data_IF_920674294025
#
_entry.id   IF_920674294025
#
_cell.length_a   1.000
_cell.length_b   1.000
_cell.length_c   1.000
_cell.angle_alpha   90.00
_cell.angle_beta   90.00
_cell.angle_gamma   90.00
#
_symmetry.space_group_name_H-M   'P 1'
#
loop_
_entity.id
_entity.type
_entity.pdbx_description
1 polymer ?
#
# COMPACT_ATOMS: atom_id res chain seq x y z
N UNK A 1 -2.15 10.76 -12.88
CA UNK A 1 -2.14 11.26 -11.51
C UNK A 1 -3.19 11.83 -10.96
N UNK A 2 -3.23 11.06 -9.76
CA UNK A 2 -4.88 11.20 -8.79
C UNK A 2 -4.28 11.70 -7.75
N UNK A 3 -5.03 12.81 -7.76
CA UNK A 3 -5.10 14.12 -6.75
C UNK A 3 -6.58 13.94 -5.62
N UNK A 4 -6.26 14.03 -4.48
CA UNK A 4 -6.89 13.99 -3.18
C UNK A 4 -6.91 15.31 -2.49
N UNK A 5 -8.04 15.87 -2.47
CA UNK A 5 -8.14 17.18 -2.12
C UNK A 5 -8.75 17.42 -0.86
N UNK A 6 -8.19 17.78 0.29
CA UNK A 6 -9.45 17.51 1.84
C UNK A 6 -10.06 16.94 1.91
N UNK A 7 -10.38 15.70 1.18
CA UNK A 7 -11.53 14.73 1.43
C UNK A 7 -12.07 14.07 3.14
N UNK A 8 -13.22 14.68 3.17
CA UNK A 8 -13.79 13.99 4.43
C UNK A 8 -15.09 12.99 3.99
N UNK A 9 -15.09 11.80 4.82
CA UNK A 9 -16.33 11.36 4.50
C UNK A 9 -16.60 10.35 5.95
N UNK A 10 -18.10 10.99 5.93
CA UNK A 10 -19.02 10.41 6.89
C UNK A 10 -20.31 9.48 6.92
N UNK A 11 -19.71 8.74 7.99
CA UNK A 11 -21.27 7.82 7.90
C UNK A 11 -21.99 7.82 9.58
N UNK A 12 -23.10 8.53 9.19
CA UNK A 12 -23.76 9.27 10.63
C UNK A 12 -22.66 9.94 11.48
N UNK A 13 -22.74 9.16 12.39
CA UNK A 13 -21.30 9.60 13.48
C UNK A 13 -20.08 9.14 13.30
N UNK A 14 -19.40 7.90 12.41
CA UNK A 14 -18.47 8.00 12.08
C UNK A 14 -17.80 9.02 11.02
N UNK A 15 -16.41 9.59 11.50
CA UNK A 15 -16.12 10.11 10.44
C UNK A 15 -14.67 9.32 10.18
N UNK A 16 -15.09 8.33 8.80
CA UNK A 16 -13.92 7.79 8.12
C UNK A 16 -13.23 8.31 7.57
N UNK A 17 -13.18 9.38 6.78
CA UNK A 17 -12.00 10.07 6.20
C UNK A 17 -11.91 11.48 6.76
N UNK A 18 -10.93 11.72 7.70
CA UNK A 18 -10.83 13.14 7.95
C UNK A 18 -9.66 14.59 7.01
N UNK A 19 -10.43 15.25 6.20
CA UNK A 19 -8.92 16.13 5.11
C UNK A 19 -8.18 15.57 4.57
N UNK A 20 -8.65 14.16 4.10
CA UNK A 20 -7.03 13.59 3.49
C UNK A 20 -6.30 14.43 2.45
N UNK A 21 -5.26 14.14 2.11
CA UNK A 21 -4.51 15.10 1.26
C UNK A 21 -3.60 14.03 0.65
N UNK A 22 -3.76 13.44 -0.50
CA UNK A 22 -2.43 13.01 -0.93
C UNK A 22 -2.35 12.92 -2.58
N UNK A 23 -0.88 12.20 -2.80
CA UNK A 23 -1.05 12.54 -4.89
C UNK A 23 -0.50 11.25 -4.78
N UNK A 24 -0.93 10.71 -5.90
CA UNK A 24 -0.43 9.14 -6.20
C UNK A 24 -0.05 9.36 -7.93
N UNK A 25 1.34 9.12 -7.83
CA UNK A 25 2.07 9.37 -8.78
C UNK A 25 1.80 8.32 -9.73
N UNK A 26 1.85 8.79 -11.53
CA UNK A 26 1.62 7.67 -12.28
C UNK A 26 3.15 6.82 -12.54
N UNK A 27 2.63 5.81 -13.41
CA UNK A 27 3.47 4.64 -13.83
C UNK A 27 4.57 4.16 -12.53
N UNK A 28 4.08 3.84 -11.11
CA UNK A 28 3.89 3.78 -9.75
C UNK A 28 3.25 2.82 -9.08
N UNK A 29 3.74 1.75 -8.07
CA UNK A 29 2.76 0.76 -7.73
C UNK A 29 2.68 1.53 -6.18
N UNK A 30 1.70 2.04 -6.21
CA UNK A 30 1.27 3.15 -4.58
C UNK A 30 0.53 1.76 -3.94
N UNK A 31 0.77 1.87 -2.38
CA UNK A 31 0.64 0.79 -1.73
C UNK A 31 -0.02 2.31 -0.37
N UNK A 32 -1.42 1.57 -0.09
CA UNK A 32 -2.06 2.28 0.69
C UNK A 32 -2.22 1.18 2.22
N UNK A 33 -0.94 1.96 3.30
CA UNK A 33 -1.00 0.86 4.08
C UNK A 33 -2.07 1.28 5.28
N UNK A 34 -2.63 0.52 6.29
CA UNK A 34 -3.24 0.86 7.75
C UNK A 34 -3.78 -0.34 8.10
N UNK A 35 -4.17 -0.04 9.29
CA UNK A 35 -5.05 -0.86 10.06
C UNK A 35 -6.25 -1.13 9.66
N UNK A 36 -7.01 -1.97 9.95
CA UNK A 36 -8.35 -2.56 9.95
C UNK A 36 -9.53 -1.23 10.58
N UNK A 37 -10.24 -0.57 9.97
CA UNK A 37 -10.98 0.66 10.32
C UNK A 37 -10.32 1.63 10.21
N UNK A 38 -8.87 1.67 9.42
CA UNK A 38 -8.04 3.59 9.63
C UNK A 38 -9.26 4.25 7.76
N UNK A 39 -9.64 3.23 7.20
CA UNK A 39 -10.91 4.14 5.99
C UNK A 39 -10.33 3.67 5.22
N UNK A 40 -8.81 2.64 4.77
CA UNK A 40 -8.94 2.53 3.28
C UNK A 40 -9.72 2.33 2.24
N UNK A 41 -10.72 1.17 2.15
CA UNK A 41 -11.66 0.89 1.41
C UNK A 41 -12.56 1.82 0.96
N UNK A 42 -13.03 2.92 2.58
CA UNK A 42 -13.44 4.18 2.15
C UNK A 42 -13.26 4.83 1.12
N UNK A 43 -11.72 5.32 0.98
CA UNK A 43 -10.76 6.06 0.44
C UNK A 43 -10.73 5.45 -1.32
N UNK A 44 -10.61 4.03 -1.27
CA UNK A 44 -10.85 3.60 -2.67
C UNK A 44 -12.24 3.65 -3.45
N UNK A 45 -13.25 3.58 -2.89
CA UNK A 45 -14.39 3.84 -3.10
C UNK A 45 -14.78 5.26 -3.16
N UNK A 46 -14.12 6.08 -2.39
CA UNK A 46 -13.98 8.08 -3.07
C UNK A 46 -13.22 8.21 -3.89
N UNK A 47 -12.22 7.25 -4.43
CA UNK A 47 -11.42 7.48 -5.10
C UNK A 47 -12.10 7.02 -6.94
N UNK A 48 -12.85 6.15 -6.28
CA UNK A 48 -13.48 5.51 -7.62
C UNK A 48 -14.64 6.10 -8.18
N UNK A 49 -14.90 6.86 -7.49
CA UNK A 49 -16.50 7.43 -7.65
C UNK A 49 -17.38 6.78 -7.14
N UNK A 50 -17.68 5.70 -6.08
CA UNK A 50 -18.80 5.31 -5.61
C UNK A 50 -19.36 5.90 -4.53
N UNK A 51 -18.30 6.57 -3.64
CA UNK A 51 -19.34 7.52 -2.57
C UNK A 51 -18.81 8.47 -2.92
N UNK A 52 -19.45 9.46 -2.65
CA UNK A 52 -19.18 10.71 -2.66
C UNK A 52 -18.82 11.19 -1.31
N UNK A 53 -17.73 12.03 -1.35
CA UNK A 53 -16.99 12.90 -0.19
C UNK A 53 -17.86 14.33 0.52
N UNK A 54 -18.28 13.99 1.24
CA UNK A 54 -19.53 15.24 2.36
C UNK A 54 -18.66 16.43 1.53
N UNK A 55 -16.79 16.57 2.05
CA UNK A 55 -16.17 17.80 1.35
C UNK A 55 -14.91 17.43 0.56
N UNK A 56 -14.37 18.46 0.03
CA UNK A 56 -13.04 18.22 -1.07
C UNK A 56 -13.43 17.35 -1.86
N UNK A 57 -12.42 16.94 -2.74
CA UNK A 57 -12.74 15.82 -3.68
C UNK A 57 -11.69 15.48 -4.35
N UNK A 58 -12.12 14.41 -5.01
CA UNK A 58 -10.55 13.71 -6.00
C UNK A 58 -10.95 13.80 -7.28
N UNK A 59 -9.57 13.63 -8.32
CA UNK A 59 -9.72 14.03 -9.56
C UNK A 59 -8.77 13.03 -10.04
N UNK A 60 -8.66 12.89 -11.41
CA UNK A 60 -7.75 11.77 -11.89
C UNK A 60 -7.59 12.73 -13.14
N UNK A 61 -6.41 13.01 -13.33
CA UNK A 61 -5.53 13.53 -14.34
C UNK A 61 -6.10 15.32 -14.38
N UNK A 62 -6.72 15.75 -13.68
CA UNK A 62 -7.39 16.77 -13.64
C UNK A 62 -8.80 16.56 -13.60
N UNK A 63 -9.12 15.74 -13.60
CA UNK A 63 -10.75 15.62 -14.08
C UNK A 63 -11.31 15.55 -12.93
N UNK A 64 -12.27 16.01 -12.09
CA UNK A 64 -13.07 15.14 -11.08
C UNK A 64 -13.87 14.01 -10.80
N UNK A 65 -13.89 13.08 -10.18
CA UNK A 65 -14.25 11.88 -10.43
C UNK A 65 -15.67 11.47 -10.29
N UNK A 66 -16.16 12.68 -9.47
CA UNK A 66 -17.67 12.32 -8.78
C UNK A 66 -18.30 12.34 -10.21
N UNK A 67 -19.51 11.25 -10.43
CA UNK A 67 -20.66 11.74 -11.58
C UNK A 67 -19.87 12.30 -12.70
N UNK A 68 -18.33 11.81 -13.35
CA UNK A 68 -17.63 11.52 -14.55
C UNK A 68 -17.50 10.36 -15.08
N UNK A 69 -18.22 10.25 -16.27
CA UNK A 69 -17.70 9.21 -16.83
C UNK A 69 -16.13 9.04 -17.79
N UNK A 70 -15.75 10.18 -18.34
CA UNK A 70 -14.40 10.47 -18.86
C UNK A 70 -13.03 9.83 -17.68
N UNK A 71 -13.56 10.72 -16.41
CA UNK A 71 -12.32 9.84 -15.44
C UNK A 71 -12.68 9.12 -15.05
N UNK A 72 -13.78 8.00 -14.52
CA UNK A 72 -14.03 7.32 -14.49
C UNK A 72 -13.58 5.43 -15.53
N UNK A 73 -13.86 6.34 -16.83
CA UNK A 73 -13.51 5.29 -17.91
C UNK A 73 -11.61 4.98 -17.85
N UNK A 74 -10.88 5.66 -16.93
CA UNK A 74 -9.29 5.76 -16.79
C UNK A 74 -9.27 4.70 -15.37
N UNK A 75 -10.39 4.28 -14.58
CA UNK A 75 -10.43 3.85 -13.75
C UNK A 75 -10.95 1.93 -14.03
N UNK A 76 -10.06 0.99 -13.14
CA UNK A 76 -10.90 -0.03 -12.85
C UNK A 76 -10.67 -0.34 -11.20
N UNK A 77 -11.98 -0.96 -10.61
CA UNK A 77 -12.07 -0.97 -9.08
C UNK A 77 -11.79 -2.31 -8.47
N UNK A 78 -11.62 -3.42 -8.01
CA UNK A 78 -11.43 -4.22 -7.65
C UNK A 78 -11.80 -4.37 -5.84
N UNK A 79 -12.60 -4.37 -5.51
CA UNK A 79 -13.03 -4.57 -4.23
C UNK A 79 -12.51 -5.70 -3.29
N UNK A 80 -12.31 -5.44 -1.90
CA UNK A 80 -12.11 -7.00 -1.12
C UNK A 80 -12.88 -8.24 -1.82
N UNK A 81 -14.26 -8.21 -1.10
CA UNK A 81 -14.66 -9.24 -1.75
C UNK A 81 -15.21 -9.00 -3.10
N UNK A 82 -14.84 -10.07 -3.96
CA UNK A 82 -15.09 -10.14 -5.19
C UNK A 82 -16.62 -10.09 -5.86
N UNK A 83 -16.87 -9.82 -6.61
CA UNK A 83 -18.32 -9.70 -7.00
C UNK A 83 -18.10 -10.33 -8.96
N UNK A 84 -18.64 -11.66 -8.05
CA UNK A 84 -19.00 -12.20 -9.82
C UNK A 84 -20.89 -12.44 -10.09
N UNK A 85 -21.26 -12.53 -10.96
CA UNK A 85 -22.12 -13.22 -11.19
C UNK A 85 -22.80 -14.64 -10.59
N UNK A 86 -23.90 -15.16 -10.13
CA UNK A 86 -23.89 -16.58 -10.13
C UNK A 86 -23.72 -17.30 -11.09
N UNK A 87 -23.60 -18.68 -10.77
CA UNK A 87 -22.97 -19.33 -11.70
C UNK A 87 -21.85 -19.08 -13.14
N UNK A 88 -21.56 -17.82 -12.64
CA UNK A 88 -20.20 -17.11 -14.02
C UNK A 88 -18.75 -17.60 -13.68
N UNK A 89 -18.65 -18.36 -15.00
CA UNK A 89 -17.33 -18.85 -15.74
C UNK A 89 -16.78 -17.45 -15.82
N UNK A 90 -15.30 -17.59 -15.63
CA UNK A 90 -14.32 -17.13 -16.22
C UNK A 90 -14.25 -16.19 -17.49
N UNK A 91 -14.69 -16.89 -18.91
CA UNK A 91 -15.27 -16.85 -19.85
C UNK A 91 -16.62 -15.57 -19.75
N UNK A 92 -17.12 -16.18 -19.15
CA UNK A 92 -18.29 -15.08 -18.87
C UNK A 92 -18.29 -13.62 -18.65
N UNK A 93 -17.20 -13.86 -17.46
CA UNK A 93 -16.61 -12.30 -16.81
C UNK A 93 -15.94 -11.81 -17.81
N UNK A 94 -15.23 -12.40 -18.73
CA UNK A 94 -14.28 -12.18 -19.66
C UNK A 94 -15.03 -10.77 -20.65
N UNK A 95 -16.49 -11.98 -21.39
CA UNK A 95 -17.10 -10.96 -22.12
C UNK A 95 -18.39 -10.19 -21.47
N UNK A 96 -18.62 -9.82 -19.99
CA UNK A 96 -19.04 -9.17 -19.45
C UNK A 96 -18.14 -7.90 -19.32
N UNK A 97 -16.94 -7.73 -19.11
CA UNK A 97 -15.66 -6.81 -19.00
C UNK A 97 -15.53 -5.91 -20.44
N UNK A 98 -15.84 -6.58 -21.34
CA UNK A 98 -15.52 -6.58 -22.62
C UNK A 98 -16.60 -5.76 -23.14
N UNK A 99 -17.75 -5.52 -22.84
CA UNK A 99 -18.87 -4.38 -22.92
C UNK A 99 -18.55 -3.10 -22.24
N UNK A 100 -18.01 -3.30 -20.82
CA UNK A 100 -18.14 -2.19 -19.80
C UNK A 100 -16.84 -1.68 -20.29
N UNK A 101 -15.59 -2.39 -20.57
CA UNK A 101 -14.55 -1.51 -20.81
C UNK A 101 -14.21 -1.86 -22.05
N UNK A 102 -14.29 -0.70 -23.07
CA UNK A 102 -13.56 -1.00 -24.91
C UNK A 102 -12.63 -0.91 -25.23
N UNK A 103 -11.45 -0.73 -24.14
CA UNK A 103 -10.37 -1.57 -24.32
C UNK A 103 -10.15 -2.77 -23.45
N UNK A 104 -10.95 -3.71 -23.46
CA UNK A 104 -10.45 -4.97 -22.89
C UNK A 104 -9.93 -5.87 -23.50
N UNK A 105 -8.85 -6.35 -23.26
CA UNK A 105 -8.17 -7.52 -23.86
C UNK A 105 -8.39 -8.67 -24.01
N UNK A 106 -9.24 -9.47 -24.65
CA UNK A 106 -9.69 -10.47 -24.39
C UNK A 106 -8.83 -11.70 -24.80
N UNK A 107 -7.60 -11.61 -25.78
CA UNK A 107 -7.19 -12.32 -25.47
C UNK A 107 -5.97 -12.64 -24.81
N UNK A 108 -5.72 -11.31 -24.32
CA UNK A 108 -4.30 -11.10 -23.30
C UNK A 108 -4.79 -11.78 -21.99
N UNK A 109 -6.47 -11.62 -21.53
CA UNK A 109 -6.61 -12.34 -20.62
C UNK A 109 -6.77 -14.32 -20.61
N UNK A 110 -7.41 -14.38 -22.08
CA UNK A 110 -7.72 -15.81 -22.11
C UNK A 110 -5.95 -16.50 -21.75
N UNK A 111 -4.92 -15.82 -22.41
CA UNK A 111 -3.29 -16.52 -22.10
C UNK A 111 -3.27 -16.43 -20.60
N UNK A 112 -3.40 -15.43 -19.95
CA UNK A 112 -3.19 -15.32 -18.81
C UNK A 112 -3.96 -16.21 -17.44
N UNK A 113 -4.92 -16.20 -17.98
CA UNK A 113 -5.63 -17.69 -17.44
C UNK A 113 -5.22 -18.80 -17.41
N UNK A 114 -4.80 -19.29 -18.86
CA UNK A 114 -3.93 -20.39 -19.21
C UNK A 114 -2.41 -20.34 -17.75
N UNK A 115 -1.69 -19.43 -18.27
CA UNK A 115 -0.53 -19.17 -17.51
C UNK A 115 -0.76 -19.64 -15.91
N UNK A 116 -1.57 -19.13 -15.69
CA UNK A 116 -2.08 -19.24 -13.76
C UNK A 116 -3.04 -20.44 -13.86
N UNK A 117 -3.11 -20.93 -14.56
CA UNK A 117 -3.51 -22.72 -14.36
C UNK A 117 -5.45 -22.39 -13.66
N UNK A 118 -5.88 -21.19 -14.68
CA UNK A 118 -7.51 -21.26 -14.35
C UNK A 118 -8.07 -21.58 -15.54
N UNK A 119 -9.24 -22.90 -15.15
CA UNK A 119 -10.16 -23.04 -16.25
C UNK A 119 -11.33 -22.20 -16.34
N UNK A 120 -10.59 -21.50 -17.78
CA UNK A 120 -12.27 -20.55 -18.11
C UNK A 120 -13.61 -21.24 -18.05
N UNK A 121 -14.03 -22.25 -18.11
CA UNK A 121 -14.84 -22.68 -17.90
C UNK A 121 -15.74 -22.98 -16.75
N UNK A 122 -14.88 -23.33 -15.53
CA UNK A 122 -15.05 -23.70 -14.66
C UNK A 122 -15.91 -22.87 -13.43
N UNK A 123 -17.14 -22.96 -13.18
CA UNK A 123 -17.71 -21.73 -12.20
C UNK A 123 -16.58 -21.48 -11.47
N UNK A 124 -16.77 -19.76 -11.25
CA UNK A 124 -15.89 -19.13 -10.12
C UNK A 124 -16.55 -19.44 -8.77
N UNK A 125 -17.39 -19.70 -8.64
CA UNK A 125 -18.45 -20.31 -7.17
C UNK A 125 -17.29 -21.13 -6.88
N UNK A 126 -16.61 -22.06 -7.42
CA UNK A 126 -16.26 -23.37 -6.91
C UNK A 126 -14.38 -23.03 -6.50
N UNK A 127 -14.37 -21.60 -7.46
CA UNK A 127 -12.81 -21.53 -7.07
C UNK A 127 -12.72 -21.47 -5.52
N UNK A 128 -11.23 -21.26 -4.97
CA UNK A 128 -10.49 -20.79 -3.49
C UNK A 128 -10.97 -19.18 -3.68
N UNK A 129 -10.63 -18.78 -2.27
CA UNK A 129 -10.26 -17.54 -2.13
C UNK A 129 -9.33 -16.91 -3.45
N UNK A 130 -8.35 -17.59 -2.97
CA UNK A 130 -6.84 -17.15 -3.81
C UNK A 130 -7.45 -17.08 -4.90
N UNK A 131 -7.78 -17.95 -5.83
CA UNK A 131 -8.48 -18.22 -7.06
C UNK A 131 -9.26 -17.03 -7.54
N UNK A 132 -10.57 -17.22 -6.83
CA UNK A 132 -11.12 -15.88 -7.50
C UNK A 132 -10.51 -14.49 -7.41
N UNK A 133 -9.58 -14.32 -6.27
CA UNK A 133 -8.90 -12.81 -6.38
C UNK A 133 -7.78 -12.87 -7.65
N UNK A 134 -7.71 -13.71 -7.71
CA UNK A 134 -6.75 -13.85 -8.97
C UNK A 134 -7.19 -13.81 -10.62
N UNK A 135 -8.58 -14.04 -10.51
CA UNK A 135 -9.76 -13.71 -11.96
C UNK A 135 -9.60 -12.43 -11.32
N UNK A 136 -10.19 -11.98 -10.37
CA UNK A 136 -10.19 -10.47 -10.57
C UNK A 136 -9.03 -9.58 -10.47
N UNK A 137 -8.20 -9.76 -10.26
CA UNK A 137 -6.73 -8.91 -10.76
C UNK A 137 -6.79 -9.35 -12.23
N UNK A 138 -6.89 -10.50 -13.19
CA UNK A 138 -6.45 -10.76 -14.24
C UNK A 138 -7.65 -10.14 -14.97
N UNK A 139 -9.03 -9.88 -14.83
CA UNK A 139 -9.43 -8.95 -15.31
C UNK A 139 -9.31 -7.69 -15.25
N UNK A 140 -9.15 -7.13 -14.03
CA UNK A 140 -9.32 -5.56 -14.30
C UNK A 140 -7.71 -5.38 -14.61
N UNK A 141 -6.35 -6.10 -15.12
CA UNK A 141 -5.16 -6.01 -15.83
C UNK A 141 -5.71 -5.61 -17.46
N UNK A 142 -6.45 -6.98 -17.80
CA UNK A 142 -7.33 -6.85 -19.23
C UNK A 142 -8.11 -5.61 -19.43
N UNK A 143 -8.78 -5.01 -18.61
CA UNK A 143 -9.44 -3.07 -18.97
C UNK A 143 -8.67 -2.66 -19.49
N UNK A 144 -7.61 -2.99 -19.35
CA UNK A 144 -6.31 -1.31 -19.54
C UNK A 144 -6.53 -0.28 -19.57
N UNK A 145 -7.47 0.13 -18.34
CA UNK A 145 -7.47 1.38 -18.09
C UNK A 145 -5.98 2.13 -17.16
N UNK A 146 -6.03 3.02 -17.50
CA UNK A 146 -4.83 3.62 -16.41
C UNK A 146 -4.57 3.56 -15.14
N UNK A 147 -5.51 3.30 -14.62
CA UNK A 147 -5.29 2.99 -13.13
C UNK A 147 -6.27 1.80 -12.78
N UNK A 148 -5.73 0.89 -11.80
CA UNK A 148 -6.04 -0.59 -11.24
C UNK A 148 -6.64 -0.05 -9.66
N UNK A 149 -7.58 -0.35 -8.86
CA UNK A 149 -7.61 0.41 -7.53
C UNK A 149 -8.08 -1.09 -6.83
N UNK A 150 -6.85 -1.45 -5.96
CA UNK A 150 -7.01 -3.23 -5.16
C UNK A 150 -7.31 -3.27 -3.91
N UNK A 151 -8.36 -3.05 -3.27
CA UNK A 151 -9.04 -3.09 -2.02
C UNK A 151 -8.96 -4.65 -1.42
N UNK A 152 -7.91 -4.75 -0.84
CA UNK A 152 -7.59 -6.18 0.28
C UNK A 152 -6.90 -6.98 -0.62
N UNK A 153 -6.57 -7.24 -1.96
CA UNK A 153 -6.66 -7.94 -3.46
C UNK A 153 -5.68 -9.21 -3.00
N UNK A 154 -4.46 -8.85 -2.62
CA UNK A 154 -3.55 -9.72 -2.51
C UNK A 154 -3.59 -10.64 -1.00
N UNK A 155 -4.52 -10.36 -0.23
CA UNK A 155 -4.95 -11.52 1.15
C UNK A 155 -5.63 -12.66 0.65
N UNK A 156 -4.92 -13.65 0.98
CA UNK A 156 -5.30 -14.73 0.39
C UNK A 156 -4.37 -15.64 -0.52
N UNK A 157 -3.71 -14.59 -1.10
CA UNK A 157 -2.52 -15.30 -2.05
C UNK A 157 -1.33 -15.74 -1.80
N UNK A 158 -0.71 -16.87 -2.20
CA UNK A 158 0.51 -17.70 -1.77
C UNK A 158 1.54 -16.63 -2.15
N UNK A 159 2.77 -16.80 -1.86
CA UNK A 159 4.06 -15.99 -2.15
C UNK A 159 3.57 -16.07 -3.60
N UNK A 160 4.46 -17.05 -4.59
CA UNK A 160 4.18 -17.36 -5.74
C UNK A 160 3.40 -17.11 -6.27
N UNK A 161 1.98 -16.57 -6.53
CA UNK A 161 0.90 -15.76 -6.69
C UNK A 161 1.23 -14.20 -6.48
N UNK A 162 1.56 -13.88 -5.59
CA UNK A 162 2.21 -12.38 -5.72
C UNK A 162 3.04 -12.13 -6.08
N UNK A 163 3.96 -13.02 -6.04
CA UNK A 163 5.16 -12.44 -6.87
C UNK A 163 5.01 -12.76 -8.67
N UNK A 164 4.55 -13.45 -8.87
CA UNK A 164 3.42 -13.43 -10.25
C UNK A 164 2.90 -12.46 -10.84
N UNK A 165 1.79 -11.72 -9.67
CA UNK A 165 1.09 -10.49 -9.81
C UNK A 165 2.08 -9.02 -9.79
N UNK A 166 3.23 -9.38 -9.14
CA UNK A 166 3.93 -8.38 -9.08
C UNK A 166 4.76 -7.71 -9.99
N UNK A 167 5.15 -9.21 -10.66
CA UNK A 167 6.06 -9.28 -12.12
C UNK A 167 4.85 -8.71 -13.22
N UNK A 168 3.94 -9.22 -13.32
CA UNK A 168 2.98 -8.58 -14.23
C UNK A 168 2.41 -7.60 -14.15
N UNK A 169 1.76 -6.64 -12.88
CA UNK A 169 2.28 -5.15 -12.66
C UNK A 169 3.50 -4.30 -13.67
N UNK A 170 5.01 -4.70 -12.89
CA UNK A 170 5.67 -4.29 -13.63
C UNK A 170 5.72 -4.50 -14.75
N UNK A 171 5.53 -5.17 -15.60
CA UNK A 171 5.47 -5.73 -16.90
C UNK A 171 4.46 -4.53 -17.31
N UNK A 172 3.19 -4.84 -16.97
CA UNK A 172 2.57 -3.64 -17.33
C UNK A 172 2.90 -2.09 -17.52
N UNK A 173 3.12 -1.45 -16.07
CA UNK A 173 3.89 -0.62 -15.80
C UNK A 173 5.24 0.20 -17.10
N UNK A 174 5.67 -0.83 -17.69
CA UNK A 174 7.43 -0.56 -18.41
C UNK A 174 6.22 -0.51 -20.44
N UNK A 175 5.27 -0.89 -20.23
CA UNK A 175 4.61 -1.33 -21.47
C UNK A 175 3.71 -0.27 -21.31
N UNK A 176 2.96 0.13 -20.76
CA UNK A 176 1.78 1.18 -21.05
C UNK A 176 1.28 2.18 -19.78
N UNK A 177 0.62 3.53 -19.44
CA UNK A 177 0.55 4.27 -18.52
C UNK A 177 -0.08 3.29 -17.57
N UNK A 178 0.18 2.50 -16.40
CA UNK A 178 -0.48 1.85 -15.52
C UNK A 178 0.45 2.99 -14.08
N UNK A 179 -1.10 2.26 -13.34
CA UNK A 179 -0.65 3.08 -12.20
C UNK A 179 -1.55 2.26 -10.78
N UNK A 180 -1.51 0.54 -10.36
CA UNK A 180 -2.16 0.31 -9.68
C UNK A 180 -1.60 0.52 -8.33
N UNK A 181 -3.02 1.07 -7.36
CA UNK A 181 -3.40 1.27 -6.16
C UNK A 181 -3.66 -0.07 -5.31
N UNK A 182 -3.10 -0.10 -4.40
CA UNK A 182 -3.18 -1.37 -3.62
C UNK A 182 -3.63 -0.89 -2.31
N UNK A 183 -4.64 -1.29 -1.72
CA UNK A 183 -5.10 -1.07 -0.16
C UNK A 183 -4.26 -2.38 0.79
N UNK A 184 -3.82 -2.64 1.56
CA UNK A 184 -3.88 -3.48 2.70
C UNK A 184 -3.30 -3.17 3.73
N UNK A 185 -4.11 -3.81 4.62
CA UNK A 185 -3.50 -4.29 6.31
C UNK A 185 -2.27 -4.88 6.46
N UNK A 186 -1.75 -5.60 5.36
CA UNK A 186 -0.39 -6.31 5.60
C UNK A 186 1.00 -4.92 5.14
N UNK A 187 1.57 -4.57 6.17
CA UNK A 187 2.13 -3.59 5.55
C UNK A 187 3.47 -4.35 4.86
N UNK A 188 3.92 -5.75 5.24
CA UNK A 188 4.91 -6.78 4.26
C UNK A 188 4.64 -7.13 3.27
N UNK A 189 3.24 -7.17 2.67
CA UNK A 189 2.69 -6.98 0.89
C UNK A 189 3.11 -5.96 0.48
N UNK A 190 2.16 -5.02 0.98
CA UNK A 190 3.11 -3.28 0.48
C UNK A 190 4.54 -3.11 0.43
N UNK A 191 5.34 -3.21 1.56
CA UNK A 191 6.82 -3.55 1.04
C UNK A 191 7.39 -4.47 -0.44
N UNK A 192 7.03 -5.88 -0.08
CA UNK A 192 7.34 -6.33 -1.20
C UNK A 192 6.89 -6.06 -2.64
N UNK A 193 5.70 -5.48 -3.12
CA UNK A 193 5.02 -4.95 -4.07
C UNK A 193 5.39 -3.61 -4.29
N UNK A 194 5.41 -2.77 -3.24
CA UNK A 194 4.88 -0.91 -3.84
C UNK A 194 6.33 -0.50 -4.42
N UNK A 195 5.98 0.69 -4.77
CA UNK A 195 7.60 2.00 -4.76
C UNK A 195 6.75 2.53 -3.61
N UNK A 196 6.04 3.03 -3.67
CA UNK A 196 5.41 4.28 -2.70
C UNK A 196 4.02 4.22 -1.71
N UNK A 197 4.49 4.43 -0.65
CA UNK A 197 3.31 3.84 0.45
C UNK A 197 2.86 5.36 1.02
N UNK A 198 1.38 5.55 1.16
CA UNK A 198 1.01 6.48 2.12
C UNK A 198 0.01 4.94 3.38
N UNK A 199 0.48 5.80 4.63
CA UNK A 199 0.18 5.33 5.56
C UNK A 199 -1.21 6.03 5.88
N UNK A 200 -2.63 5.23 6.07
CA UNK A 200 -3.67 5.86 6.37
C UNK A 200 -3.98 5.60 8.32
N UNK A 201 -4.35 6.46 8.92
CA UNK A 201 -4.85 6.49 10.00
C UNK A 201 -5.68 6.67 10.95
N UNK A 202 -6.74 6.37 11.58
CA UNK A 202 -8.36 7.26 11.95
C UNK A 202 -8.76 8.03 11.06
N UNK A 203 -8.94 7.70 9.73
CA UNK A 203 -9.04 8.84 8.61
C UNK A 203 -8.28 9.58 7.86
N UNK A 204 -7.06 10.14 8.76
CA UNK A 204 -6.21 11.10 7.86
C UNK A 204 -4.69 9.92 7.48
N UNK A 205 -4.53 10.73 6.44
CA UNK A 205 -2.95 10.37 6.11
C UNK A 205 -1.71 10.86 6.95
N UNK A 206 -0.87 10.02 7.52
CA UNK A 206 0.08 10.03 8.51
C UNK A 206 1.70 10.42 7.34
N UNK A 207 1.77 10.15 6.38
CA UNK A 207 2.64 10.53 5.33
C UNK A 207 2.60 9.65 4.07
N UNK A 208 2.97 10.21 3.38
CA UNK A 208 2.82 9.54 1.88
C UNK A 208 4.49 9.85 1.31
N UNK A 209 5.04 9.23 0.88
CA UNK A 209 6.58 9.06 0.52
C UNK A 209 7.21 8.09 -0.35
N UNK A 210 8.00 7.80 -1.39
CA UNK A 210 8.57 6.64 -1.41
C UNK A 210 9.66 5.82 -0.67
N UNK A 211 9.28 4.66 -1.12
CA UNK A 211 9.51 3.51 -0.03
C UNK A 211 11.20 3.29 0.19
N UNK A 212 11.78 3.41 -0.87
CA UNK A 212 13.24 3.44 -0.81
C UNK A 212 13.66 4.51 -0.44
N UNK A 213 13.33 5.82 -0.47
CA UNK A 213 14.04 7.41 0.34
C UNK A 213 13.35 7.16 1.94
N UNK A 214 12.40 6.63 2.36
CA UNK A 214 12.07 6.13 3.56
C UNK A 214 13.00 5.44 4.71
N UNK A 215 13.63 4.16 3.90
CA UNK A 215 14.78 3.69 4.24
C UNK A 215 16.15 4.40 4.14
N UNK A 216 16.06 5.25 3.42
CA UNK A 216 17.36 6.26 3.31
C UNK A 216 17.62 6.76 4.36
N UNK A 217 16.33 7.63 4.89
CA UNK A 217 16.14 8.59 5.80
C UNK A 217 16.09 7.85 7.85
N UNK A 218 15.74 6.46 7.44
CA UNK A 218 16.13 5.54 8.99
C UNK A 218 16.35 4.60 9.19
N UNK A 219 17.38 4.94 10.14
CA UNK A 219 18.17 3.17 10.22
C UNK A 219 17.77 2.84 11.79
N UNK A 220 18.33 1.52 12.05
CA UNK A 220 18.39 0.38 12.51
C UNK A 220 19.15 0.11 13.38
N UNK A 221 19.84 0.39 14.46
CA UNK A 221 21.03 0.25 14.97
C UNK A 221 21.38 -0.75 16.34
N UNK A 222 21.91 -1.57 16.31
CA UNK A 222 22.24 -2.27 17.39
C UNK A 222 23.29 -1.55 18.12
N UNK A 223 24.16 -1.51 19.15
CA UNK A 223 25.48 -1.23 19.80
C UNK A 223 25.63 -1.58 20.73
N UNK A 224 26.80 -1.56 21.21
CA UNK A 224 27.28 -1.38 22.74
C UNK A 224 28.17 -0.54 23.33
N UNK A 225 27.67 0.52 24.17
CA UNK A 225 28.84 1.75 24.55
C UNK A 225 29.02 1.41 25.87
N UNK A 226 30.35 1.32 26.21
CA UNK A 226 30.67 0.70 28.01
C UNK A 226 30.56 1.64 28.57
N UNK A 227 30.24 2.69 28.26
CA UNK A 227 30.21 4.22 28.76
C UNK A 227 29.16 4.74 29.13
N UNK A 228 27.89 4.75 29.58
CA UNK A 228 26.52 5.12 30.27
C UNK A 228 26.34 6.69 29.55
N UNK A 229 27.27 7.42 30.19
CA UNK A 229 27.61 8.54 29.55
C UNK A 229 27.48 8.67 28.15
N UNK A 230 28.09 8.04 27.89
CA UNK A 230 28.38 8.44 26.22
C UNK A 230 27.24 8.07 25.23
N UNK A 231 26.18 6.98 26.11
CA UNK A 231 25.13 6.11 25.81
C UNK A 231 23.95 7.52 25.72
N UNK A 232 24.40 7.92 26.89
CA UNK A 232 23.00 9.29 27.08
C UNK A 232 23.42 10.19 26.07
N UNK A 233 24.09 10.83 26.17
CA UNK A 233 25.06 11.27 24.63
C UNK A 233 24.33 11.21 23.46
N UNK A 234 24.96 9.76 23.08
CA UNK A 234 24.47 9.73 21.65
C UNK A 234 22.84 9.44 21.64
N UNK A 235 22.01 9.55 22.51
CA UNK A 235 20.37 9.29 22.26
C UNK A 235 20.24 10.99 22.26
N UNK A 236 20.69 11.89 23.27
CA UNK A 236 20.16 13.07 22.76
C UNK A 236 21.16 13.71 21.43
N UNK A 237 21.76 13.46 21.22
CA UNK A 237 22.97 14.07 19.68
C UNK A 237 21.86 13.54 18.32
N UNK A 238 21.18 12.57 18.46
CA UNK A 238 20.54 11.68 17.28
C UNK A 238 19.11 11.99 17.57
N UNK A 239 18.48 12.24 16.13
CA UNK A 239 17.24 12.35 16.23
C UNK A 239 16.20 10.73 16.23
N UNK A 240 16.24 10.36 17.67
CA UNK A 240 15.71 8.84 18.35
C UNK A 240 14.44 8.87 17.91
N UNK A 241 13.87 8.28 17.16
CA UNK A 241 12.37 7.63 17.22
C UNK A 241 11.83 7.21 18.13
N UNK A 242 12.52 5.65 18.42
CA UNK A 242 12.70 4.88 19.32
C UNK A 242 14.01 4.24 19.24
N UNK A 243 13.76 3.45 21.02
CA UNK A 243 14.92 2.94 21.22
C UNK A 243 14.57 1.85 22.75
N UNK A 244 15.71 0.67 22.55
CA UNK A 244 15.66 -0.21 23.55
C UNK A 244 16.21 -0.82 24.11
N UNK A 245 16.74 -1.62 25.25
CA UNK A 245 18.24 -1.95 25.94
C UNK A 245 17.91 -3.42 26.46
N UNK A 246 18.45 -4.18 25.89
CA UNK A 246 18.50 -5.65 26.29
C UNK A 246 19.93 -6.33 27.05
N UNK A 247 19.81 -5.84 28.25
CA UNK A 247 21.65 -5.97 29.03
C UNK A 247 22.44 -5.00 28.66
N UNK A 248 23.63 -5.22 28.12
CA UNK A 248 24.14 -4.14 27.41
C UNK A 248 24.03 -3.60 25.81
N UNK A 249 23.70 -4.40 25.06
CA UNK A 249 22.65 -4.14 23.72
C UNK A 249 21.69 -3.22 23.81
N UNK A 250 22.48 -2.40 23.37
CA UNK A 250 21.52 -0.61 22.60
C UNK A 250 20.94 -0.60 21.55
N UNK A 251 19.49 -0.98 21.13
CA UNK A 251 18.93 -0.82 19.98
C UNK A 251 18.25 0.07 20.38
N UNK A 252 18.71 1.04 18.65
CA UNK A 252 17.81 2.23 18.53
C UNK A 252 17.48 2.40 17.05
N UNK A 253 16.45 3.50 16.92
CA UNK A 253 16.08 3.32 15.43
C UNK A 253 16.14 5.49 15.44
N UNK A 254 16.48 5.96 14.28
CA UNK A 254 16.79 6.98 14.24
C UNK A 254 16.85 7.44 12.90
N UNK A 255 16.53 8.92 12.76
CA UNK A 255 16.18 10.11 11.62
C UNK A 255 17.52 10.42 11.35
N UNK A 256 18.07 10.33 10.15
CA UNK A 256 19.30 10.85 9.51
C UNK A 256 19.88 10.28 8.66
N UNK A 257 20.80 10.58 7.72
CA UNK A 257 21.90 9.79 7.00
C UNK A 257 22.33 9.07 7.16
N UNK A 258 22.69 7.23 7.13
CA UNK A 258 23.91 6.89 7.22
C UNK A 258 25.17 6.86 7.74
N UNK A 259 25.87 8.01 6.95
CA UNK A 259 26.93 8.50 6.72
C UNK A 259 27.27 9.07 8.35
N UNK A 260 25.94 10.00 8.76
CA UNK A 260 26.01 11.03 9.91
C UNK A 260 25.93 10.02 10.94
N UNK A 261 24.77 9.11 11.20
CA UNK A 261 24.48 8.22 12.09
C UNK A 261 25.55 7.36 12.41
N UNK A 262 26.00 6.55 11.18
CA UNK A 262 27.62 5.50 11.99
C UNK A 262 28.61 7.03 12.36
N UNK A 263 28.97 8.08 12.22
CA UNK A 263 29.88 8.88 12.66
C UNK A 263 29.83 8.81 14.24
N UNK A 264 28.40 9.15 14.49
CA UNK A 264 28.23 9.73 16.23
C UNK A 264 28.30 8.47 16.46
N UNK A 265 28.22 7.53 15.91
CA UNK A 265 28.07 6.02 16.86
C UNK A 265 29.51 6.12 17.26
N UNK A 266 30.20 5.98 16.16
CA UNK A 266 31.53 5.40 16.16
C UNK A 266 32.61 6.37 17.21
N UNK A 267 32.17 8.15 17.17
CA UNK A 267 32.93 8.69 18.47
C UNK A 267 32.60 8.22 19.66
N UNK A 268 31.32 7.43 19.96
CA UNK A 268 31.17 7.50 21.63
C UNK A 268 32.28 6.36 21.66
N UNK A 269 32.89 5.57 20.78
CA UNK A 269 33.75 3.94 21.03
C UNK A 269 32.91 3.34 21.24
N UNK A 270 32.36 2.48 20.59
CA UNK A 270 31.05 1.31 20.44
C UNK A 270 31.84 0.25 20.77
N UNK A 271 32.03 -0.65 21.26
CA UNK A 271 32.71 -2.34 21.32
C UNK A 271 32.02 -2.84 20.43
N UNK A 272 31.14 -3.08 19.82
CA UNK A 272 30.30 -3.42 18.99
C UNK A 272 29.06 -2.10 18.40
N UNK A 273 28.82 -2.47 16.85
CA UNK A 273 28.15 -1.45 16.37
C UNK A 273 27.58 -2.00 14.77
N UNK A 274 26.58 -2.20 14.30
CA UNK A 274 26.05 -2.79 13.16
C UNK A 274 24.70 -1.88 12.83
N UNK A 275 24.31 -1.96 11.44
CA UNK A 275 23.26 -1.02 11.23
C UNK A 275 22.46 -2.43 10.27
N UNK A 276 21.35 -2.59 10.92
CA UNK A 276 20.27 -3.38 10.33
C UNK A 276 18.83 -3.16 9.67
N UNK A 277 18.64 -4.41 8.85
CA UNK A 277 17.66 -3.99 7.74
C UNK A 277 16.54 -3.50 8.64
N UNK A 278 15.86 -2.10 8.09
CA UNK A 278 14.54 -1.66 8.85
C UNK A 278 13.43 -2.10 7.88
N UNK A 279 12.09 -3.07 8.33
CA UNK A 279 11.12 -3.46 7.52
C UNK A 279 9.93 -2.32 8.03
N UNK A 280 9.42 -2.16 6.98
CA UNK A 280 8.27 -1.16 6.73
C UNK A 280 7.48 -1.03 7.79
N UNK A 281 6.93 -2.46 8.31
CA UNK A 281 6.43 -2.23 9.90
C UNK A 281 7.03 -1.46 11.03
N UNK A 282 8.70 -1.91 11.51
CA UNK A 282 9.32 -1.16 11.90
C UNK A 282 8.91 0.62 12.03
N UNK A 283 9.40 1.04 10.61
CA UNK A 283 9.35 2.10 9.99
C UNK A 283 7.43 2.99 10.62
N UNK A 284 6.76 1.92 10.40
CA UNK A 284 5.46 2.72 10.58
C UNK A 284 5.21 2.64 12.01
N UNK A 285 5.25 1.51 13.05
CA UNK A 285 5.77 1.63 14.32
C UNK A 285 6.28 2.92 15.11
N UNK A 286 7.36 3.34 14.41
CA UNK A 286 8.01 4.43 15.19
C UNK A 286 7.63 5.93 14.46
N UNK A 287 7.12 5.87 13.54
CA UNK A 287 6.23 6.92 13.28
C UNK A 287 4.82 7.27 13.28
N UNK A 288 4.24 6.34 14.05
CA UNK A 288 2.79 6.31 14.86
C UNK A 288 2.97 6.62 15.88
N UNK A 289 3.88 6.25 16.75
CA UNK A 289 4.92 6.95 17.83
C UNK A 289 4.90 8.09 18.37
N UNK A 290 5.60 8.69 17.21
CA UNK A 290 6.11 10.17 17.33
C UNK A 290 4.83 11.26 16.97
N UNK A 291 3.90 10.36 16.14
CA UNK A 291 2.50 11.34 15.76
C UNK A 291 1.93 11.25 17.31
N UNK A 292 2.18 10.64 18.20
CA UNK A 292 1.87 10.41 19.84
C UNK A 292 0.70 9.63 19.36
N UNK A 293 0.58 8.30 18.74
CA UNK A 293 -0.17 7.12 18.97
C UNK A 293 0.84 5.77 19.74
N UNK A 294 0.25 5.79 21.05
CA UNK A 294 0.95 4.72 21.82
C UNK A 294 0.08 3.17 21.44
N UNK A 295 1.11 2.93 20.96
CA UNK A 295 0.88 1.51 20.43
C UNK A 295 0.33 0.43 21.38
N UNK A 296 0.72 1.06 22.16
CA UNK A 296 0.73 -0.21 23.52
C UNK A 296 -0.84 0.32 24.31
N UNK A 297 -1.42 0.70 24.38
CA UNK A 297 -2.61 1.15 24.17
C UNK A 297 -3.70 0.58 23.57
N UNK A 298 -2.98 0.30 22.77
CA UNK A 298 -3.87 -0.71 21.32
C UNK A 298 -3.81 -2.74 21.64
N UNK A 299 -3.18 -3.06 22.62
CA UNK A 299 -3.13 -4.11 22.65
C UNK A 299 -3.37 -4.99 24.13
N UNK A 300 -3.98 -3.77 24.75
CA UNK A 300 -4.50 -4.20 26.40
C UNK A 300 -6.35 -4.05 26.17
#
# INVERSE_FOLDING_TARGET
>A
MISIEQVTKEFGDIRALDQVEAQISENSIFGLAGTNGAGKSTLLRVISGVLRPEKGQVKIDGLPVWENPAAKRRLCFIPDTSCFFPNATSEMMRDYYRVIYPGFDSGRFDELLEQFGLDPRRKIQTFSKGMKKQVSVLLGICTNTEYLLCDETFDGLDPVMRQAVKSLFASEILNRKFTPVIASHSLREIEDICDHVGLLHRGGILFSRELDDMKLDIHKIQCVIPDPLKEEELLCEMEVLQHSKRGSLLTVIVRGSEEEVERKIMEKQPLFSEILPLSLEEIFISETEVAGYDIKNLIF
#
